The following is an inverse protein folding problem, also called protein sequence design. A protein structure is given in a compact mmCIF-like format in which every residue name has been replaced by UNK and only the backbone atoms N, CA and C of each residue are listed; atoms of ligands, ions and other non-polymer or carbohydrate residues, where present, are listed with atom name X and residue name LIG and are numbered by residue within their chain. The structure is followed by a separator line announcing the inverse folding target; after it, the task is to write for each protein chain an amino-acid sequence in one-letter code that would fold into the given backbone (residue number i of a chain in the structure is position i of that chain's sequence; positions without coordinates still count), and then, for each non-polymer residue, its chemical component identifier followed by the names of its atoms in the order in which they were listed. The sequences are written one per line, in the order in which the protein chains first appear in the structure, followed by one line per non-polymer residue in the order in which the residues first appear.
data_IF_030364191561
#
_entry.id   IF_030364191561
#
_cell.length_a   1.000
_cell.length_b   1.000
_cell.length_c   1.000
_cell.angle_alpha   90.00
_cell.angle_beta   90.00
_cell.angle_gamma   90.00
#
_symmetry.space_group_name_H-M   'P 1'
#
loop_
_entity.id
_entity.type
_entity.pdbx_description
1 polymer ?
#
# COMPACT_ATOMS: atom_id res chain seq x y z
N UNK A 1 62.97 23.49 -29.83
CA UNK A 1 62.46 24.54 -29.36
C UNK A 1 60.88 24.31 -30.18
N UNK A 2 60.24 24.33 -29.44
CA UNK A 2 60.11 25.40 -28.46
C UNK A 2 58.41 26.19 -29.03
N UNK A 3 57.39 25.85 -28.31
CA UNK A 3 56.37 26.39 -28.18
C UNK A 3 54.76 25.74 -29.12
N UNK A 4 53.58 25.60 -28.15
CA UNK A 4 52.86 25.59 -27.25
C UNK A 4 51.50 26.28 -27.81
N UNK A 5 50.21 25.80 -28.48
CA UNK A 5 49.13 26.32 -27.75
C UNK A 5 47.83 24.93 -28.19
N UNK A 6 47.71 24.28 -27.65
CA UNK A 6 46.07 24.33 -26.29
C UNK A 6 44.91 24.79 -27.38
N UNK A 7 44.02 24.21 -27.60
CA UNK A 7 42.97 24.53 -27.64
C UNK A 7 41.86 23.85 -27.46
N UNK A 8 41.50 23.20 -26.37
CA UNK A 8 40.40 22.40 -25.95
C UNK A 8 38.75 22.74 -26.95
N UNK A 9 38.10 22.03 -27.74
CA UNK A 9 36.43 22.23 -27.50
C UNK A 9 36.26 21.44 -27.03
N UNK A 10 35.98 21.69 -25.67
CA UNK A 10 34.59 21.46 -24.72
C UNK A 10 33.51 21.48 -25.61
N UNK A 11 32.67 20.65 -26.07
CA UNK A 11 31.72 20.35 -27.51
C UNK A 11 30.65 19.83 -25.73
N UNK A 12 29.67 20.72 -25.03
CA UNK A 12 29.28 20.32 -23.94
C UNK A 12 27.81 19.82 -24.55
N UNK A 13 27.43 18.88 -24.52
CA UNK A 13 26.50 18.10 -25.02
C UNK A 13 25.17 18.05 -23.64
N UNK A 14 24.50 18.92 -23.69
CA UNK A 14 23.35 19.39 -22.90
C UNK A 14 22.75 18.28 -23.20
N UNK A 15 22.74 17.41 -22.14
CA UNK A 15 21.38 16.27 -22.46
C UNK A 15 20.29 16.87 -21.64
N UNK A 16 19.57 17.46 -22.51
CA UNK A 16 18.25 17.91 -22.15
C UNK A 16 17.40 16.19 -21.93
N UNK A 17 17.28 16.29 -20.36
CA UNK A 17 16.35 15.42 -19.63
C UNK A 17 14.71 16.07 -19.63
N UNK A 18 14.40 15.41 -21.20
CA UNK A 18 12.66 15.55 -20.72
C UNK A 18 12.43 14.62 -19.69
N UNK A 19 11.89 15.24 -18.18
CA UNK A 19 11.17 14.75 -17.47
C UNK A 19 10.04 14.85 -18.00
N UNK A 20 10.06 13.80 -18.94
CA UNK A 20 7.95 13.30 -19.16
C UNK A 20 7.84 13.06 -17.50
N UNK A 21 6.99 13.95 -17.14
CA UNK A 21 6.14 13.32 -15.87
C UNK A 21 5.48 11.87 -15.84
N UNK A 22 6.30 10.89 -15.71
CA UNK A 22 5.28 9.38 -16.00
C UNK A 22 4.53 10.03 -15.03
N UNK A 23 2.91 10.35 -15.02
CA UNK A 23 1.78 10.35 -13.92
C UNK A 23 1.52 8.78 -13.89
N UNK A 24 1.67 8.44 -12.58
CA UNK A 24 1.45 7.30 -12.07
C UNK A 24 0.14 7.33 -11.29
N UNK A 25 -0.65 5.67 -11.97
CA UNK A 25 -1.97 5.37 -11.45
C UNK A 25 -1.95 5.67 -9.63
N UNK A 26 -3.20 6.02 -9.35
CA UNK A 26 -3.56 5.59 -7.87
C UNK A 26 -3.31 3.45 -7.62
N UNK A 27 -2.69 3.80 -6.01
CA UNK A 27 -3.07 2.62 -5.68
C UNK A 27 -4.76 2.34 -6.00
N UNK A 28 -4.81 0.81 -6.42
CA UNK A 28 -6.29 -0.33 -6.21
C UNK A 28 -7.00 0.04 -5.16
N UNK A 29 -6.36 0.12 -3.96
CA UNK A 29 -7.07 0.08 -2.49
C UNK A 29 -5.92 0.37 -1.34
N UNK A 30 -5.98 0.36 -0.30
CA UNK A 30 -4.83 0.81 0.58
C UNK A 30 -4.92 -0.43 1.74
N UNK A 31 -4.98 -0.97 3.07
CA UNK A 31 -4.81 -1.54 4.10
C UNK A 31 -6.41 -0.46 5.11
N UNK A 32 -7.24 -1.38 5.20
CA UNK A 32 -8.65 -0.95 5.85
C UNK A 32 -8.23 -1.04 7.15
N UNK A 33 -8.81 0.41 8.51
CA UNK A 33 -8.72 0.13 9.34
C UNK A 33 -9.38 -1.23 9.25
N UNK A 34 -10.22 -1.85 9.06
CA UNK A 34 -10.80 -3.34 9.43
C UNK A 34 -9.53 -4.76 9.25
N UNK A 35 -8.82 -4.17 7.94
CA UNK A 35 -7.91 -5.45 7.72
C UNK A 35 -6.39 -5.14 8.79
N UNK A 36 -6.39 -4.08 8.61
CA UNK A 36 -4.87 -3.57 10.20
C UNK A 36 -5.33 -4.22 11.29
N UNK A 37 -6.96 -4.11 11.76
CA UNK A 37 -7.26 -4.82 12.81
C UNK A 37 -7.22 -6.02 12.98
N UNK A 38 -7.91 -6.74 12.12
CA UNK A 38 -7.79 -8.50 11.93
C UNK A 38 -6.65 -9.12 11.75
N UNK A 39 -5.36 -8.17 11.21
CA UNK A 39 -4.03 -8.63 10.93
C UNK A 39 -3.47 -8.59 12.13
N UNK A 40 -3.78 -7.67 12.98
CA UNK A 40 -3.26 -7.00 14.69
C UNK A 40 -4.02 -8.78 15.37
N UNK A 41 -5.19 -8.71 15.39
CA UNK A 41 -5.48 -10.01 15.91
C UNK A 41 -5.25 -11.45 15.42
N UNK A 42 -5.00 -11.73 14.75
CA UNK A 42 -4.20 -13.13 13.99
C UNK A 42 -2.63 -13.45 14.61
N UNK A 43 -2.32 -12.33 14.64
CA UNK A 43 -0.18 -12.28 14.58
C UNK A 43 -0.69 -12.51 16.60
N UNK A 44 -1.51 -11.53 16.87
CA UNK A 44 -1.05 -11.78 18.58
C UNK A 44 -2.68 -13.04 19.14
N UNK A 45 -2.86 -13.70 18.46
CA UNK A 45 -3.83 -15.65 18.34
C UNK A 45 -2.62 -16.03 18.00
N UNK A 46 -1.62 -16.38 17.53
CA UNK A 46 -0.80 -17.01 17.23
C UNK A 46 0.18 -17.68 17.78
N UNK A 47 -0.19 -18.00 19.30
CA UNK A 47 0.26 -19.19 20.12
C UNK A 47 -0.52 -20.36 20.59
N UNK A 48 0.16 -21.88 21.10
CA UNK A 48 1.40 -21.16 21.33
C UNK A 48 2.38 -21.50 19.99
N UNK A 49 4.22 -21.12 19.83
CA UNK A 49 4.70 -21.35 18.92
C UNK A 49 5.10 -22.64 18.17
N UNK A 50 5.02 -23.11 17.01
CA UNK A 50 5.57 -24.22 16.68
C UNK A 50 7.08 -24.38 16.32
N UNK A 51 7.91 -22.94 16.15
CA UNK A 51 9.18 -22.89 15.71
C UNK A 51 9.49 -21.26 15.59
N UNK A 52 10.84 -21.00 16.15
CA UNK A 52 11.59 -19.69 15.82
C UNK A 52 10.91 -18.92 15.18
N UNK A 53 10.82 -19.01 13.71
CA UNK A 53 10.76 -18.34 12.79
C UNK A 53 9.14 -17.46 13.19
N UNK A 54 8.05 -18.18 13.74
CA UNK A 54 6.95 -18.01 13.94
C UNK A 54 6.86 -17.39 14.88
N UNK A 55 7.45 -16.59 16.39
CA UNK A 55 7.37 -15.44 17.02
C UNK A 55 8.13 -14.22 16.24
N UNK A 56 8.88 -14.50 15.43
CA UNK A 56 9.66 -13.93 14.12
C UNK A 56 8.75 -12.95 13.62
N UNK A 57 8.25 -13.92 12.80
CA UNK A 57 7.68 -13.24 11.81
C UNK A 57 6.22 -12.38 12.28
N UNK A 58 5.27 -13.07 13.79
CA UNK A 58 4.79 -12.46 14.62
C UNK A 58 4.83 -11.01 14.67
N UNK A 59 6.33 -10.80 15.44
CA UNK A 59 7.44 -9.58 16.17
C UNK A 59 7.44 -8.87 14.68
N UNK A 60 7.74 -8.88 13.62
CA UNK A 60 7.99 -7.73 12.45
C UNK A 60 6.34 -7.48 11.74
N UNK A 61 5.11 -7.99 11.65
CA UNK A 61 4.39 -8.76 11.47
C UNK A 61 3.49 -7.04 12.41
N UNK A 62 3.89 -7.28 14.27
CA UNK A 62 3.41 -6.02 14.72
C UNK A 62 3.78 -4.51 14.59
N UNK A 63 5.14 -4.69 14.51
CA UNK A 63 6.28 -4.06 14.16
C UNK A 63 5.65 -3.09 13.25
N UNK A 64 5.56 -3.46 11.78
CA UNK A 64 5.34 -3.09 10.60
C UNK A 64 3.80 -2.26 10.73
N UNK A 65 3.36 -2.61 11.62
CA UNK A 65 1.66 -2.30 11.87
C UNK A 65 2.02 -0.92 12.61
N UNK A 66 2.96 -0.63 13.43
CA UNK A 66 3.48 0.60 14.12
C UNK A 66 2.68 0.33 15.51
N UNK A 67 2.38 -0.71 16.20
CA UNK A 67 1.76 -1.21 17.24
C UNK A 67 3.75 -1.29 18.18
N UNK A 68 3.80 -0.64 18.95
CA UNK A 68 5.13 -0.11 19.54
C UNK A 68 5.04 -1.19 20.27
N UNK A 69 6.02 -2.30 20.48
CA UNK A 69 6.46 -2.98 21.25
C UNK A 69 5.66 -3.11 22.61
N UNK A 70 5.39 -1.84 23.28
CA UNK A 70 4.54 -1.37 24.51
C UNK A 70 3.25 -1.81 24.46
N UNK A 71 3.11 -1.47 23.53
CA UNK A 71 1.53 -2.00 23.29
C UNK A 71 0.67 -2.88 23.41
N UNK A 72 1.40 -4.16 22.79
CA UNK A 72 1.31 -5.48 22.75
C UNK A 72 1.08 -6.26 24.15
N UNK A 73 0.36 -6.62 24.71
CA UNK A 73 -0.14 -7.42 26.19
C UNK A 73 1.49 -7.64 26.26
N UNK A 74 1.83 -7.81 27.60
CA UNK A 74 2.93 -8.16 28.18
C UNK A 74 3.13 -9.29 28.11
N UNK A 75 2.17 -10.61 27.91
CA UNK A 75 1.91 -11.94 28.08
C UNK A 75 2.75 -12.47 26.97
N UNK A 76 2.44 -11.73 25.62
CA UNK A 76 2.96 -12.28 24.10
C UNK A 76 4.30 -12.05 24.26
N UNK A 77 4.94 -10.68 25.11
CA UNK A 77 6.47 -10.33 24.98
C UNK A 77 7.20 -11.68 26.01
N UNK A 78 6.79 -11.68 26.42
CA UNK A 78 7.02 -12.21 27.82
C UNK A 78 7.42 -14.32 27.10
N UNK A 79 6.21 -14.29 26.50
CA UNK A 79 6.13 -15.91 25.75
C UNK A 79 6.74 -16.11 24.67
N UNK A 80 7.42 -14.95 23.63
CA UNK A 80 8.03 -14.98 22.42
C UNK A 80 9.48 -14.90 23.41
N UNK A 81 9.76 -14.19 24.28
CA UNK A 81 11.19 -14.41 24.44
C UNK A 81 11.55 -15.52 25.38
N UNK A 82 10.73 -16.10 26.36
CA UNK A 82 11.30 -17.12 26.88
C UNK A 82 10.90 -18.21 25.81
N UNK A 83 10.50 -18.29 24.81
CA UNK A 83 10.60 -19.33 23.83
C UNK A 83 12.34 -18.77 22.85
N UNK A 84 11.76 -17.96 22.77
CA UNK A 84 13.63 -17.81 22.20
C UNK A 84 14.87 -18.01 22.91
N UNK A 85 15.21 -17.92 24.58
CA UNK A 85 15.55 -18.14 25.59
C UNK A 85 15.55 -19.42 26.15
N UNK A 86 14.63 -20.67 25.14
CA UNK A 86 14.95 -22.15 25.83
C UNK A 86 15.11 -22.65 24.80
N UNK A 87 15.52 -21.68 23.41
CA UNK A 87 16.61 -22.35 22.37
C UNK A 87 17.71 -22.35 22.28
N UNK A 88 18.39 -21.28 22.71
CA UNK A 88 19.64 -20.11 22.29
C UNK A 88 20.85 -21.23 22.73
N UNK A 89 20.84 -22.18 23.96
CA UNK A 89 21.69 -23.27 24.25
C UNK A 89 21.41 -24.56 23.41
N UNK A 90 20.28 -25.08 22.85
CA UNK A 90 20.35 -25.80 21.84
C UNK A 90 20.76 -25.80 20.58
N UNK A 91 20.27 -24.48 20.17
CA UNK A 91 20.62 -24.15 18.15
C UNK A 91 22.12 -24.17 18.06
N UNK A 92 22.24 -24.67 17.20
CA UNK A 92 23.58 -24.75 16.48
C UNK A 92 23.94 -24.27 15.03
N UNK A 93 22.32 -24.13 14.70
CA UNK A 93 22.57 -23.40 12.87
C UNK A 93 22.10 -22.28 13.15
N UNK A 94 22.82 -21.53 12.23
CA UNK A 94 22.85 -19.74 12.15
C UNK A 94 21.11 -19.35 12.18
N UNK A 95 20.71 -20.11 11.71
CA UNK A 95 19.09 -19.80 11.25
C UNK A 95 18.64 -19.57 12.51
N UNK A 96 18.51 -19.97 13.43
CA UNK A 96 18.17 -20.33 14.48
C UNK A 96 18.40 -19.16 15.10
N UNK A 97 19.86 -19.47 15.21
CA UNK A 97 20.38 -18.11 15.88
C UNK A 97 19.89 -16.53 15.65
N UNK A 98 19.27 -16.57 14.27
CA UNK A 98 19.06 -15.29 13.52
C UNK A 98 17.75 -14.96 14.24
N UNK A 99 16.88 -15.93 14.10
CA UNK A 99 15.47 -15.17 14.89
C UNK A 99 15.45 -15.12 16.40
N UNK A 100 16.39 -16.13 16.90
CA UNK A 100 16.72 -15.75 18.30
C UNK A 100 17.34 -14.32 18.38
N UNK A 101 18.26 -13.82 17.73
CA UNK A 101 18.60 -12.44 17.80
C UNK A 101 17.73 -11.41 17.47
N UNK A 102 17.08 -11.47 16.38
CA UNK A 102 15.77 -10.81 15.66
C UNK A 102 14.69 -10.70 16.90
N UNK A 103 14.29 -11.72 17.67
CA UNK A 103 13.24 -11.69 18.42
C UNK A 103 13.83 -10.85 19.36
N UNK A 104 15.00 -10.88 20.29
CA UNK A 104 15.59 -10.11 21.15
C UNK A 104 15.90 -8.90 20.77
N UNK A 105 16.55 -8.47 19.81
CA UNK A 105 16.29 -6.95 19.57
C UNK A 105 14.89 -6.42 18.89
N UNK A 106 13.79 -7.07 18.42
CA UNK A 106 12.45 -6.14 18.64
C UNK A 106 11.84 -5.84 19.86
N UNK A 107 12.21 -6.86 20.93
CA UNK A 107 11.32 -6.89 22.15
C UNK A 107 12.67 -5.74 23.30
N UNK A 108 13.62 -5.45 22.33
CA UNK A 108 14.48 -4.55 23.29
C UNK A 108 14.46 -5.13 24.73
N UNK A 109 15.12 -3.88 25.88
CA UNK A 109 15.11 -4.55 26.78
C UNK A 109 14.36 -5.41 27.85
N UNK A 110 13.40 -5.90 27.13
CA UNK A 110 12.68 -7.14 27.82
C UNK A 110 13.05 -8.46 27.60
N UNK A 111 14.44 -8.37 26.75
CA UNK A 111 14.80 -10.12 26.65
C UNK A 111 16.19 -9.86 26.09
N UNK A 112 16.28 -9.03 25.25
CA UNK A 112 17.97 -8.47 24.49
C UNK A 112 19.12 -8.63 25.30
N UNK A 113 19.00 -7.87 27.10
CA UNK A 113 19.90 -8.79 27.63
C UNK A 113 20.23 -10.07 28.21
N UNK A 114 19.24 -11.12 28.52
CA UNK A 114 19.28 -12.14 28.67
C UNK A 114 20.01 -13.22 27.24
N UNK A 115 19.84 -12.49 26.23
CA UNK A 115 20.50 -13.12 24.92
C UNK A 115 21.80 -12.66 24.64
N UNK A 116 21.90 -11.02 25.37
CA UNK A 116 23.70 -11.00 24.89
C UNK A 116 24.33 -11.56 26.11
N UNK A 117 23.77 -12.40 27.27
CA UNK A 117 24.49 -12.99 27.99
C UNK A 117 25.54 -14.25 27.34
N UNK A 118 24.86 -14.99 26.04
CA UNK A 118 24.74 -16.10 25.21
C UNK A 118 25.90 -15.42 24.26
N UNK A 119 26.36 -13.88 24.06
CA UNK A 119 27.28 -13.38 23.08
C UNK A 119 28.48 -14.43 22.70
N UNK A 120 29.05 -14.92 23.66
CA UNK A 120 30.41 -15.95 23.10
C UNK A 120 29.85 -17.07 22.32
N UNK A 121 28.70 -17.36 22.74
CA UNK A 121 28.30 -18.72 21.78
C UNK A 121 27.95 -18.54 20.77
N UNK A 122 27.11 -17.14 20.72
CA UNK A 122 26.88 -17.22 19.09
C UNK A 122 27.80 -16.23 18.46
N UNK A 123 28.49 -15.59 19.37
CA UNK A 123 30.08 -15.35 18.33
C UNK A 123 30.91 -16.49 17.73
N UNK A 124 31.25 -17.42 18.02
CA UNK A 124 31.56 -18.78 17.44
C UNK A 124 30.78 -19.32 16.50
N UNK A 125 29.42 -19.20 16.43
CA UNK A 125 28.48 -19.90 15.14
C UNK A 125 28.81 -19.09 14.49
N UNK A 126 28.64 -17.47 14.22
CA UNK A 126 28.51 -16.74 13.75
C UNK A 126 30.16 -16.78 12.77
N UNK A 127 30.98 -16.64 13.61
CA UNK A 127 32.83 -16.83 13.13
C UNK A 127 33.22 -17.87 12.28
N UNK A 128 32.56 -19.10 12.64
CA UNK A 128 32.53 -20.66 11.85
C UNK A 128 32.21 -20.63 10.61
N UNK A 129 30.38 -20.37 10.82
CA UNK A 129 30.06 -19.99 9.73
C UNK A 129 30.37 -18.64 8.73
N UNK A 130 31.22 -18.14 8.79
CA UNK A 130 31.51 -17.15 8.19
C UNK A 130 33.17 -17.28 7.31
N UNK A 131 33.76 -18.25 8.25
CA UNK A 131 34.86 -18.98 7.96
C UNK A 131 34.80 -20.41 6.16
N UNK A 132 33.80 -20.67 6.24
CA UNK A 132 33.04 -22.13 5.81
C UNK A 132 32.39 -21.11 4.11
N UNK A 133 32.13 -21.88 2.97
CA UNK A 133 31.32 -21.41 2.17
C UNK A 133 30.16 -20.87 2.35
N UNK A 134 30.44 -19.46 1.62
CA UNK A 134 29.69 -18.56 2.06
C UNK A 134 28.48 -18.19 1.10
N UNK A 135 27.39 -18.18 1.27
CA UNK A 135 26.29 -18.28 0.88
C UNK A 135 25.41 -16.46 1.04
N UNK A 136 24.73 -15.94 0.52
CA UNK A 136 24.06 -15.28 0.78
C UNK A 136 23.17 -14.67 2.00
N UNK A 137 22.48 -16.01 2.20
CA UNK A 137 21.87 -16.41 3.24
C UNK A 137 22.40 -16.48 4.21
N UNK A 138 23.55 -17.01 3.84
CA UNK A 138 24.45 -17.14 5.58
C UNK A 138 24.81 -15.65 6.25
N UNK A 139 25.50 -14.83 5.06
CA UNK A 139 26.19 -13.35 5.12
C UNK A 139 25.01 -12.29 5.57
N UNK A 140 23.92 -12.74 5.66
CA UNK A 140 22.68 -12.04 5.77
C UNK A 140 22.45 -12.35 7.30
N UNK A 141 22.14 -13.27 7.82
CA UNK A 141 21.79 -14.30 8.94
C UNK A 141 23.18 -13.80 9.92
N UNK A 142 24.45 -14.16 9.46
CA UNK A 142 25.95 -13.56 10.58
C UNK A 142 25.39 -11.79 10.57
N UNK A 143 25.37 -11.22 9.35
CA UNK A 143 25.29 -9.50 9.60
C UNK A 143 24.03 -9.09 10.49
N UNK A 144 22.94 -10.07 10.20
CA UNK A 144 21.83 -9.79 11.26
C UNK A 144 22.28 -9.90 12.53
N UNK A 145 22.18 -11.33 12.97
CA UNK A 145 23.14 -11.67 14.41
C UNK A 145 23.93 -10.31 14.75
N UNK A 146 24.98 -10.52 14.20
CA UNK A 146 26.18 -9.41 13.92
C UNK A 146 25.40 -7.80 15.17
N UNK A 147 24.64 -7.43 14.15
CA UNK A 147 23.74 -5.78 14.28
C UNK A 147 23.22 -6.19 15.41
N UNK A 148 22.13 -6.71 15.64
CA UNK A 148 21.06 -7.28 16.17
C UNK A 148 21.66 -7.30 18.32
N UNK A 149 22.93 -7.54 18.41
CA UNK A 149 23.66 -8.43 19.35
C UNK A 149 24.84 -6.99 19.87
N UNK A 150 25.10 -6.08 18.90
CA UNK A 150 26.17 -5.45 18.40
C UNK A 150 27.24 -6.12 18.90
N UNK A 151 27.89 -7.26 17.68
CA UNK A 151 28.78 -7.58 17.68
C UNK A 151 29.70 -6.81 16.81
N UNK A 152 31.24 -6.88 16.75
CA UNK A 152 31.81 -6.26 15.81
C UNK A 152 31.83 -6.43 14.13
N UNK A 153 30.93 -5.87 13.63
CA UNK A 153 31.01 -6.03 11.86
C UNK A 153 32.08 -5.61 11.09
N UNK A 154 33.12 -6.61 10.45
CA UNK A 154 34.00 -6.18 9.55
C UNK A 154 33.30 -5.47 8.31
N UNK A 155 33.22 -4.48 7.81
CA UNK A 155 31.78 -3.88 6.38
C UNK A 155 32.79 -4.36 5.20
N UNK A 156 34.47 -4.02 5.48
CA UNK A 156 35.10 -4.36 4.05
C UNK A 156 34.90 -6.06 3.42
N UNK A 157 35.57 -6.57 4.67
CA UNK A 157 35.20 -8.39 4.57
C UNK A 157 33.74 -8.94 4.12
N UNK A 158 32.91 -8.11 4.81
CA UNK A 158 31.64 -8.76 4.42
C UNK A 158 31.02 -8.01 3.20
N UNK A 159 31.34 -6.72 2.60
CA UNK A 159 31.43 -6.64 1.52
C UNK A 159 31.49 -7.37 0.30
N UNK A 160 33.15 -7.57 0.34
CA UNK A 160 33.68 -8.48 -0.11
C UNK A 160 33.77 -9.92 -0.43
N UNK A 161 32.59 -10.39 0.50
CA UNK A 161 31.80 -11.21 0.65
C UNK A 161 30.52 -11.56 0.03
N UNK A 162 29.95 -10.36 0.12
CA UNK A 162 28.62 -10.18 -0.78
C UNK A 162 29.29 -10.67 -2.22
N UNK A 163 30.13 -9.52 -2.60
CA UNK A 163 30.18 -9.78 -4.13
C UNK A 163 30.93 -10.52 -4.57
N UNK A 164 31.66 -11.31 -3.78
CA UNK A 164 32.09 -12.95 -3.84
C UNK A 164 30.87 -14.17 -4.52
N UNK A 165 29.88 -13.73 -3.36
CA UNK A 165 28.17 -14.83 -3.02
C UNK A 165 27.85 -14.76 -4.57
N UNK A 166 27.80 -12.94 -4.81
CA UNK A 166 26.45 -12.79 -5.90
C UNK A 166 27.38 -13.27 -7.29
N UNK A 167 28.73 -13.33 -7.09
CA UNK A 167 29.63 -13.50 -8.71
C UNK A 167 29.24 -14.98 -8.89
N UNK A 168 28.79 -15.91 -7.82
CA UNK A 168 29.01 -17.04 -7.86
C UNK A 168 27.33 -17.51 -7.83
N UNK A 169 26.67 -16.86 -7.59
CA UNK A 169 24.85 -17.10 -7.70
C UNK A 169 24.05 -16.15 -7.98
N UNK A 170 24.28 -14.90 -9.04
CA UNK A 170 23.54 -13.89 -9.13
C UNK A 170 21.46 -14.08 -9.25
N UNK A 171 21.00 -14.44 -8.32
CA UNK A 171 19.66 -14.32 -8.42
C UNK A 171 19.51 -13.08 -7.72
N UNK A 172 17.53 -12.40 -8.21
CA UNK A 172 17.26 -11.84 -7.56
C UNK A 172 16.92 -11.64 -5.99
N UNK A 173 16.69 -12.89 -5.49
CA UNK A 173 16.56 -13.04 -3.75
C UNK A 173 17.99 -12.90 -3.23
N UNK A 174 19.21 -13.77 -3.85
CA UNK A 174 20.57 -13.51 -3.30
C UNK A 174 20.54 -11.81 -3.37
N UNK A 175 20.97 -11.08 -4.51
CA UNK A 175 20.85 -9.31 -4.87
C UNK A 175 19.71 -8.85 -3.57
N UNK A 176 18.49 -9.42 -3.29
CA UNK A 176 17.51 -8.41 -2.17
C UNK A 176 18.55 -8.63 -1.02
N UNK A 177 18.80 -9.82 -0.71
CA UNK A 177 19.67 -10.32 0.74
C UNK A 177 21.13 -9.54 0.51
N UNK A 178 21.52 -9.33 -0.56
CA UNK A 178 22.69 -8.03 -0.51
C UNK A 178 22.51 -6.78 -0.24
N UNK A 179 21.60 -6.31 -0.83
CA UNK A 179 20.73 -4.44 -0.20
C UNK A 179 20.83 -4.98 1.21
N UNK A 180 19.65 -5.97 2.03
CA UNK A 180 19.27 -6.39 3.20
C UNK A 180 20.50 -6.30 3.90
N UNK A 181 21.65 -6.82 3.47
CA UNK A 181 22.89 -7.07 4.29
C UNK A 181 23.85 -5.96 4.30
N UNK A 182 23.77 -5.48 3.02
CA UNK A 182 24.65 -3.93 3.35
C UNK A 182 24.20 -2.86 3.53
N UNK A 183 22.68 -2.45 4.01
CA UNK A 183 22.04 -1.74 4.77
C UNK A 183 22.36 -1.93 6.58
N UNK A 184 22.68 -3.03 6.39
CA UNK A 184 22.93 -2.85 8.12
C UNK A 184 24.62 -2.52 8.50
N UNK A 185 25.53 -2.51 7.31
CA UNK A 185 26.80 -2.01 7.59
C UNK A 185 27.04 -0.68 8.25
N UNK A 186 27.91 -1.27 9.31
CA UNK A 186 28.34 0.77 9.40
C UNK A 186 29.27 1.33 8.52
N UNK A 187 29.01 2.62 8.59
CA UNK A 187 29.44 3.36 7.62
C UNK A 187 30.42 3.16 6.69
N UNK A 188 29.91 2.91 5.35
CA UNK A 188 30.87 2.40 4.43
C UNK A 188 30.40 2.25 2.52
N UNK A 189 31.26 2.46 2.32
CA UNK A 189 30.98 2.35 0.56
C UNK A 189 30.45 1.58 0.02
N UNK A 190 28.69 1.72 -0.30
CA UNK A 190 27.85 0.91 -0.85
C UNK A 190 27.57 0.82 -2.05
N UNK A 191 28.39 2.26 -2.85
CA UNK A 191 28.13 2.34 -4.51
C UNK A 191 27.70 1.22 -5.10
N UNK A 192 29.09 0.18 -5.27
CA UNK A 192 28.78 -1.10 -6.10
C UNK A 192 27.63 -2.32 -5.98
N UNK A 193 27.11 -1.82 -4.52
CA UNK A 193 25.42 -2.71 -4.11
C UNK A 193 24.64 -1.92 -4.62
N UNK A 194 24.69 -0.81 -4.42
CA UNK A 194 23.64 0.38 -5.05
C UNK A 194 23.27 0.66 -6.72
N UNK A 195 24.26 0.57 -7.21
CA UNK A 195 24.36 0.29 -8.59
C UNK A 195 23.17 -1.08 -8.78
N UNK A 196 23.07 -1.57 -8.24
CA UNK A 196 22.64 -3.13 -9.05
C UNK A 196 20.88 -2.63 -8.75
N UNK A 197 20.74 -1.51 -8.25
CA UNK A 197 19.15 -1.00 -7.64
C UNK A 197 18.58 -1.40 -9.19
N UNK A 198 18.68 -0.77 -10.06
CA UNK A 198 18.49 0.02 -11.11
C UNK A 198 17.75 -1.33 -12.59
N UNK A 199 18.98 -2.70 -12.07
CA UNK A 199 18.78 -3.81 -13.18
C UNK A 199 17.80 -4.99 -12.16
N UNK A 200 18.10 -4.56 -11.02
CA UNK A 200 16.91 -5.49 -10.59
C UNK A 200 15.58 -5.29 -10.20
N UNK A 201 15.27 -3.94 -10.49
CA UNK A 201 14.05 -2.80 -10.73
C UNK A 201 13.36 -3.54 -12.44
N UNK A 202 14.62 -2.98 -13.21
CA UNK A 202 14.46 -3.52 -14.45
C UNK A 202 14.21 -5.14 -14.71
N UNK A 203 14.20 -6.19 -13.92
CA UNK A 203 14.26 -7.52 -13.93
C UNK A 203 13.02 -8.05 -13.36
N UNK A 204 12.09 -7.23 -12.92
CA UNK A 204 10.97 -7.74 -12.60
C UNK A 204 9.71 -8.47 -13.32
N UNK A 205 8.93 -9.29 -12.90
CA UNK A 205 7.66 -9.39 -13.92
C UNK A 205 6.67 -8.23 -13.92
N UNK A 206 5.66 -7.68 -15.21
CA UNK A 206 5.08 -6.66 -15.04
C UNK A 206 3.80 -7.06 -15.27
N UNK A 207 2.56 -7.12 -14.84
CA UNK A 207 1.18 -6.59 -15.54
C UNK A 207 0.89 -5.41 -15.95
N UNK A 208 -0.24 -5.01 -16.22
CA UNK A 208 -0.98 -3.60 -16.63
C UNK A 208 -0.91 -2.95 -15.28
N UNK A 209 -1.20 -3.44 -13.90
CA UNK A 209 -1.43 -2.75 -13.14
C UNK A 209 -0.39 -3.15 -11.62
N UNK A 210 0.06 -4.66 -11.74
CA UNK A 210 1.08 -5.02 -10.61
C UNK A 210 2.75 -5.29 -11.09
N UNK A 211 3.36 -5.19 -10.40
CA UNK A 211 4.66 -5.42 -10.08
C UNK A 211 5.73 -6.23 -9.65
N UNK A 212 6.00 -7.32 -9.86
CA UNK A 212 6.87 -8.63 -9.40
C UNK A 212 7.62 -9.60 -9.31
N UNK A 213 8.30 -10.94 -8.82
CA UNK A 213 9.06 -11.38 -8.98
C UNK A 213 8.29 -13.04 -8.33
N UNK A 214 9.33 -13.73 -8.93
CA UNK A 214 8.74 -15.19 -8.39
C UNK A 214 8.00 -15.48 -7.47
N UNK A 215 8.53 -15.11 -6.05
CA UNK A 215 7.75 -15.15 -4.77
C UNK A 215 7.48 -13.65 -3.95
N UNK A 216 6.57 -13.65 -3.46
CA UNK A 216 6.00 -12.82 -2.30
C UNK A 216 7.61 -12.14 -1.24
N UNK A 217 7.42 -13.70 -0.64
CA UNK A 217 9.03 -13.48 -0.28
C UNK A 217 10.45 -12.66 -1.00
N UNK A 218 10.75 -12.47 -2.15
CA UNK A 218 11.53 -12.09 -3.07
C UNK A 218 10.65 -10.74 -3.24
N UNK A 219 9.48 -10.59 -3.57
CA UNK A 219 9.35 -9.23 -4.18
C UNK A 219 9.26 -8.06 -2.64
N UNK A 220 9.00 -8.92 -1.18
CA UNK A 220 9.39 -8.09 -0.41
C UNK A 220 10.30 -7.56 0.38
N UNK A 221 11.47 -8.66 0.03
CA UNK A 221 12.76 -8.69 0.41
C UNK A 221 13.71 -7.59 -1.04
N UNK A 222 13.50 -7.66 -2.06
CA UNK A 222 13.67 -6.82 -3.16
C UNK A 222 13.20 -4.79 -2.53
N UNK A 223 11.81 -5.23 -2.33
CA UNK A 223 11.14 -3.52 -1.99
C UNK A 223 12.09 -3.46 -0.91
N UNK A 224 12.01 -4.00 0.35
CA UNK A 224 12.57 -3.58 1.14
C UNK A 224 13.89 -3.15 1.39
N UNK A 225 14.66 -4.13 0.68
CA UNK A 225 16.14 -3.95 0.84
C UNK A 225 16.77 -2.50 -0.30
N UNK A 226 15.89 -2.22 -1.40
CA UNK A 226 16.43 -1.22 -1.73
C UNK A 226 15.66 -0.21 -1.33
N UNK A 227 14.48 0.01 -0.51
CA UNK A 227 14.74 1.47 0.43
C UNK A 227 15.56 1.55 1.84
N UNK A 228 15.70 0.29 2.69
CA UNK A 228 16.89 0.34 3.07
C UNK A 228 18.09 0.90 2.48
N UNK A 229 18.93 0.30 1.34
CA UNK A 229 19.69 0.76 0.87
C UNK A 229 19.59 2.21 0.70
N UNK A 230 18.82 2.83 0.28
CA UNK A 230 18.65 4.54 -0.30
C UNK A 230 18.00 4.86 0.82
N UNK A 231 17.96 4.52 2.48
CA UNK A 231 17.93 5.22 3.91
C UNK A 231 19.02 4.93 3.97
N UNK A 232 20.15 4.18 3.60
CA UNK A 232 21.28 3.97 4.24
C UNK A 232 22.48 4.94 3.25
N UNK A 233 22.47 5.19 1.96
CA UNK A 233 23.13 5.85 1.37
C UNK A 233 22.77 7.29 1.37
N UNK A 234 21.22 7.80 1.32
CA UNK A 234 21.08 8.43 1.28
C UNK A 234 20.55 9.01 -0.26
N UNK A 235 20.46 7.99 -1.19
CA UNK A 235 20.06 8.20 -2.34
C UNK A 235 18.59 7.67 -2.60
N UNK A 236 18.05 8.64 -3.66
CA UNK A 236 16.86 8.16 -3.83
C UNK A 236 16.80 6.93 -4.70
N UNK A 237 15.93 5.97 -5.15
CA UNK A 237 16.31 4.71 -5.43
C UNK A 237 16.19 4.48 -6.92
N UNK A 238 16.29 3.64 -7.78
CA UNK A 238 15.52 4.00 -8.85
C UNK A 238 14.39 3.32 -9.06
N UNK A 239 13.41 3.82 -8.69
CA UNK A 239 12.12 3.48 -8.84
C UNK A 239 11.31 4.60 -9.14
N UNK A 240 10.02 4.23 -10.16
CA UNK A 240 9.48 5.50 -10.32
C UNK A 240 8.46 5.37 -9.53
N UNK A 241 7.67 6.43 -9.43
CA UNK A 241 5.96 6.38 -8.94
C UNK A 241 5.21 5.35 -9.59
N UNK A 242 4.74 5.48 -10.95
CA UNK A 242 4.41 4.01 -11.43
C UNK A 242 5.04 2.68 -10.86
N UNK A 243 6.17 2.37 -10.92
CA UNK A 243 6.53 1.32 -10.21
C UNK A 243 6.54 0.84 -8.68
N UNK A 244 6.26 1.72 -8.11
CA UNK A 244 6.32 1.95 -6.89
C UNK A 244 4.61 1.37 -6.56
N UNK A 245 3.71 2.04 -7.45
CA UNK A 245 2.44 1.88 -7.14
C UNK A 245 2.34 0.73 -7.56
N UNK A 246 2.58 0.02 -8.43
CA UNK A 246 2.29 -1.47 -9.41
C UNK A 246 3.13 -2.68 -8.39
N UNK A 247 4.13 -1.98 -7.73
CA UNK A 247 4.47 -3.44 -6.65
C UNK A 247 3.66 -3.20 -5.31
N UNK A 248 3.13 -1.62 -4.97
CA UNK A 248 2.35 -1.74 -3.97
C UNK A 248 0.71 -2.54 -4.29
N UNK A 249 0.23 -2.39 -5.40
CA UNK A 249 -0.64 -2.69 -5.93
C UNK A 249 -0.50 -4.48 -6.00
N UNK A 250 0.76 -4.88 -6.31
CA UNK A 250 0.90 -6.60 -5.99
C UNK A 250 0.91 -7.08 -4.91
N UNK A 251 1.45 -5.81 -3.60
CA UNK A 251 1.62 -6.31 -2.08
C UNK A 251 -0.38 -6.22 -1.50
N UNK A 252 -1.32 -5.40 -2.46
CA UNK A 252 -2.94 -5.42 -1.94
C UNK A 252 -3.34 -6.44 -2.13
N UNK A 253 -2.67 -7.65 -3.34
CA UNK A 253 -3.43 -8.70 -3.55
C UNK A 253 -3.34 -9.56 -2.67
N UNK A 254 -2.67 -9.34 -1.74
CA UNK A 254 -1.79 -10.57 -0.71
C UNK A 254 -2.27 -10.57 0.31
N UNK A 255 -3.00 -9.27 1.12
CA UNK A 255 -3.24 -8.93 2.06
C UNK A 255 -4.63 -9.80 3.27
N UNK A 256 -5.13 -10.83 2.54
CA UNK A 256 -6.26 -11.88 3.23
C UNK A 256 -5.28 -13.51 3.64
N UNK A 257 -3.97 -13.51 3.15
CA UNK A 257 -3.41 -15.06 4.04
C UNK A 257 -3.70 -14.70 5.38
N UNK A 258 -3.98 -16.10 5.95
CA UNK A 258 -4.12 -16.32 7.14
C UNK A 258 -2.57 -16.63 7.66
N UNK A 259 -1.66 -17.27 6.70
CA UNK A 259 -0.45 -17.45 7.00
C UNK A 259 0.82 -16.00 7.66
N UNK A 260 1.19 -16.01 8.71
CA UNK A 260 2.37 -15.39 9.38
C UNK A 260 2.80 -14.67 8.97
N UNK A 261 4.07 -15.58 7.96
CA UNK A 261 5.37 -15.59 7.46
C UNK A 261 4.79 -14.53 6.23
N UNK A 262 3.79 -15.25 5.56
CA UNK A 262 3.56 -13.92 4.15
C UNK A 262 2.90 -13.24 4.82
N UNK A 263 2.45 -12.90 5.54
CA UNK A 263 1.99 -11.20 6.36
C UNK A 263 3.05 -10.78 6.62
N UNK A 264 3.75 -11.22 7.58
CA UNK A 264 4.98 -10.62 7.64
C UNK A 264 6.00 -9.95 6.72
N UNK A 265 5.79 -10.03 5.62
CA UNK A 265 6.71 -9.74 4.55
C UNK A 265 5.64 -9.31 3.45
N UNK A 266 4.62 -9.09 3.27
CA UNK A 266 3.41 -7.92 2.67
C UNK A 266 3.45 -6.41 3.46
N UNK A 267 3.73 -6.92 5.03
CA UNK A 267 3.61 -5.55 6.20
C UNK A 267 5.41 -4.75 5.90
N UNK A 268 6.06 -6.20 6.01
CA UNK A 268 7.78 -5.27 5.62
C UNK A 268 8.03 -4.32 4.28
N UNK A 269 7.29 -4.96 3.18
CA UNK A 269 7.27 -4.25 2.11
C UNK A 269 6.33 -2.61 2.28
N UNK A 270 5.25 -2.71 2.53
CA UNK A 270 4.35 -2.15 2.58
C UNK A 270 4.54 -1.30 3.23
N UNK A 271 5.33 -1.00 4.29
CA UNK A 271 6.33 -0.17 5.26
C UNK A 271 7.30 0.01 4.82
N UNK A 272 7.74 -0.45 3.96
CA UNK A 272 9.36 0.40 3.09
C UNK A 272 8.30 1.77 2.45
N UNK A 273 7.47 0.91 1.34
CA UNK A 273 6.76 2.15 0.42
C UNK A 273 6.08 3.24 1.58
N UNK A 274 5.40 3.06 2.54
CA UNK A 274 4.90 3.91 3.04
C UNK A 274 5.73 4.65 3.48
N UNK A 275 7.06 4.34 4.43
CA UNK A 275 7.67 5.19 5.49
C UNK A 275 9.49 5.66 4.53
N UNK A 276 9.40 5.72 3.36
CA UNK A 276 10.23 6.36 2.52
C UNK A 276 10.11 8.12 2.01
N UNK A 277 11.54 8.95 1.96
CA UNK A 277 11.40 9.69 1.79
C UNK A 277 11.57 10.02 -0.07
N UNK A 278 11.29 9.12 -0.87
CA UNK A 278 11.43 9.74 -2.02
C UNK A 278 9.92 9.12 -3.01
N UNK A 279 9.69 7.77 -2.33
CA UNK A 279 8.51 7.89 -3.59
C UNK A 279 7.10 6.78 -2.30
N UNK A 280 6.28 7.33 -2.42
CA UNK A 280 5.00 6.42 -1.50
C UNK A 280 3.64 6.53 -2.32
N UNK A 281 3.87 5.29 -2.65
CA UNK A 281 2.68 5.40 -3.61
C UNK A 281 1.07 5.92 -2.64
N UNK A 282 0.30 5.71 -3.27
CA UNK A 282 -1.28 6.59 -2.82
C UNK A 282 -2.51 6.50 -3.28
N UNK A 283 -3.42 6.12 -2.75
CA UNK A 283 -4.72 5.97 -3.45
C UNK A 283 -5.98 7.28 -3.11
N UNK A 284 -6.75 7.78 -3.59
CA UNK A 284 -8.02 8.58 -3.86
C UNK A 284 -8.99 7.66 -3.29
N UNK A 285 -9.72 7.73 -1.97
CA UNK A 285 -10.21 6.84 -1.26
C UNK A 285 -11.86 7.53 -1.30
N UNK A 286 -12.80 7.27 -1.92
CA UNK A 286 -14.07 7.69 -1.59
C UNK A 286 -14.50 7.51 -0.59
N UNK A 287 -15.06 8.14 0.38
CA UNK A 287 -15.48 8.25 2.04
C UNK A 287 -16.77 8.34 2.44
N UNK A 288 -17.95 9.19 1.46
CA UNK A 288 -19.15 8.69 0.91
C UNK A 288 -19.34 7.75 0.84
N UNK A 289 -20.89 7.83 0.46
CA UNK A 289 -21.90 6.55 0.16
C UNK A 289 -21.57 6.37 -1.30
N UNK A 290 -21.11 7.49 -1.99
CA UNK A 290 -21.11 7.58 -3.64
C UNK A 290 -22.72 7.44 -3.71
N UNK A 291 -23.52 7.99 -3.38
CA UNK A 291 -24.69 8.11 -3.38
C UNK A 291 -24.71 9.67 -3.23
N UNK A 292 -25.49 10.99 -3.91
CA UNK A 292 -25.64 12.05 -3.91
C UNK A 292 -26.94 12.51 -4.24
N UNK A 293 -27.76 13.53 -2.72
CA UNK A 293 -28.97 13.89 -3.45
C UNK A 293 -28.83 15.01 -2.96
N UNK A 294 -30.50 15.86 -2.57
CA UNK A 294 -30.42 17.12 -2.04
C UNK A 294 -30.41 17.27 -0.53
N UNK A 295 -30.47 16.03 -0.03
CA UNK A 295 -30.24 16.04 1.73
C UNK A 295 -28.41 15.47 1.81
N UNK A 296 -27.99 14.90 0.65
CA UNK A 296 -26.61 14.58 1.26
C UNK A 296 -25.34 15.39 -0.87
N UNK A 297 -25.31 16.39 -0.37
CA UNK A 297 -24.74 16.60 -2.09
C UNK A 297 -23.52 16.75 -2.01
N UNK A 298 -23.18 16.29 -1.13
CA UNK A 298 -21.26 16.47 -0.77
C UNK A 298 -21.15 15.27 -1.25
N UNK A 299 -20.08 14.92 -2.10
CA UNK A 299 -18.88 13.90 -2.12
C UNK A 299 -18.16 14.12 -1.19
N UNK A 300 -17.51 13.39 -0.48
CA UNK A 300 -16.12 13.01 0.29
C UNK A 300 -15.03 12.19 -0.06
N UNK A 301 -13.40 12.38 -0.54
CA UNK A 301 -12.73 12.13 -0.85
C UNK A 301 -11.59 12.28 0.43
N UNK A 302 -10.68 10.89 0.11
CA UNK A 302 -9.62 11.00 1.61
C UNK A 302 -8.29 10.80 0.82
N UNK A 303 -6.96 11.00 0.62
CA UNK A 303 -5.65 10.45 0.25
C UNK A 303 -5.19 9.77 1.27
N UNK A 304 -4.79 8.47 0.95
CA UNK A 304 -4.09 7.44 2.04
C UNK A 304 -3.34 6.88 1.14
N UNK A 305 -2.15 6.46 2.13
CA UNK A 305 -1.19 5.78 1.73
C UNK A 305 -1.03 4.27 1.58
N UNK A 306 -0.45 3.17 1.01
CA UNK A 306 -0.91 1.65 0.87
C UNK A 306 -1.08 1.90 2.97
N UNK A 307 -0.86 2.14 3.39
CA UNK A 307 -0.89 1.24 5.09
C UNK A 307 -2.41 2.25 5.59
N UNK A 308 -3.06 3.14 4.65
CA UNK A 308 -4.54 3.60 5.08
C UNK A 308 -4.18 4.90 5.68
N UNK A 309 -3.07 5.25 5.87
CA UNK A 309 -3.08 6.57 6.86
C UNK A 309 -2.89 7.66 6.05
N UNK A 310 -2.86 9.20 6.57
CA UNK A 310 -3.17 10.19 5.83
C UNK A 310 -1.43 10.73 5.71
N UNK A 311 -1.55 11.30 4.32
CA UNK A 311 -0.22 11.47 3.72
C UNK A 311 0.55 12.57 4.87
N UNK A 312 1.81 12.41 5.17
CA UNK A 312 2.74 13.79 6.11
C UNK A 312 2.37 14.89 5.99
N UNK A 313 1.72 15.60 4.55
CA UNK A 313 2.08 16.85 4.28
C UNK A 313 0.60 17.25 3.87
N UNK A 314 0.12 18.70 3.70
CA UNK A 314 -1.17 18.68 3.07
C UNK A 314 -1.21 18.57 1.08
N UNK A 315 -2.41 18.56 1.35
CA UNK A 315 -2.38 18.29 -0.07
C UNK A 315 -4.03 19.04 -0.87
N UNK A 316 -3.90 19.71 -1.69
CA UNK A 316 -5.10 20.11 -2.65
C UNK A 316 -5.01 19.21 -3.46
N UNK A 317 -6.60 19.34 -3.50
CA UNK A 317 -7.21 17.64 -4.55
C UNK A 317 -8.20 18.55 -5.30
N UNK A 318 -8.72 18.61 -6.68
CA UNK A 318 -9.03 18.67 -7.44
C UNK A 318 -10.15 18.35 -8.24
N UNK A 319 -11.31 18.41 -8.79
CA UNK A 319 -12.12 17.81 -9.80
C UNK A 319 -11.66 18.33 -10.81
N UNK A 320 -11.81 17.58 -11.90
CA UNK A 320 -10.89 17.59 -13.44
C UNK A 320 -11.54 18.00 -14.35
N UNK A 321 -12.48 17.11 -14.00
CA UNK A 321 -13.79 16.91 -15.23
C UNK A 321 -14.83 16.32 -14.14
N UNK A 322 -16.08 16.22 -14.43
CA UNK A 322 -17.51 15.63 -14.12
C UNK A 322 -17.82 15.30 -14.93
N UNK A 323 -18.41 13.50 -15.67
CA UNK A 323 -18.90 12.97 -16.96
C UNK A 323 -20.01 12.33 -16.86
N UNK A 324 -21.18 12.68 -17.10
CA UNK A 324 -22.47 11.74 -17.27
C UNK A 324 -22.02 10.80 -18.05
N UNK A 325 -22.76 9.68 -17.28
CA UNK A 325 -22.25 8.14 -18.11
C UNK A 325 -23.09 8.09 -19.57
N UNK A 326 -24.05 8.43 -19.66
CA UNK A 326 -25.12 8.91 -21.08
C UNK A 326 -24.80 9.31 -22.02
N UNK A 327 -23.74 10.90 -21.59
CA UNK A 327 -23.94 11.68 -22.47
C UNK A 327 -22.58 12.63 -21.86
N UNK A 328 -22.16 13.74 -22.81
CA UNK A 328 -20.83 14.61 -22.72
C UNK A 328 -21.00 15.95 -22.15
N UNK A 329 -21.95 15.35 -20.78
CA UNK A 329 -21.82 16.50 -19.72
C UNK A 329 -20.42 16.45 -18.90
N UNK A 330 -19.75 17.65 -19.56
CA UNK A 330 -18.21 17.86 -18.70
C UNK A 330 -18.33 19.28 -17.66
N UNK A 331 -18.19 18.93 -16.55
CA UNK A 331 -18.07 20.41 -15.85
C UNK A 331 -16.47 20.91 -15.57
N UNK A 332 -16.49 22.03 -15.08
CA UNK A 332 -15.12 22.96 -15.38
C UNK A 332 -14.35 22.42 -13.94
N UNK A 333 -13.14 22.62 -13.83
CA UNK A 333 -11.99 22.20 -12.86
C UNK A 333 -12.60 22.71 -11.50
N UNK A 334 -12.71 22.20 -10.40
CA UNK A 334 -13.11 22.83 -8.83
C UNK A 334 -11.91 22.49 -8.38
N UNK A 335 -11.26 23.39 -6.97
CA UNK A 335 -10.98 22.81 -6.18
C UNK A 335 -11.66 22.42 -4.94
N UNK A 336 -11.30 21.17 -3.74
CA UNK A 336 -11.81 21.20 -2.71
C UNK A 336 -11.78 21.47 -1.98
N UNK A 337 -12.91 21.53 -1.38
CA UNK A 337 -12.58 22.27 0.65
C UNK A 337 -12.30 20.85 1.26
N UNK A 338 -10.91 21.37 1.76
CA UNK A 338 -10.11 20.29 2.91
C UNK A 338 -10.84 20.87 4.21
N UNK A 339 -10.65 19.82 4.98
CA UNK A 339 -10.65 19.87 6.53
C UNK A 339 -10.51 18.35 7.01
N UNK A 340 -9.13 18.79 7.77
CA UNK A 340 -8.96 17.33 8.54
C UNK A 340 -8.19 16.24 7.55
N UNK A 341 -7.78 16.49 6.42
CA UNK A 341 -7.84 15.42 5.48
C UNK A 341 -8.88 14.65 4.96
N UNK A 342 -10.39 15.28 4.84
CA UNK A 342 -10.82 14.89 4.34
C UNK A 342 -11.52 16.23 2.80
N UNK A 343 -11.71 16.01 1.35
CA UNK A 343 -11.65 16.60 0.49
C UNK A 343 -12.78 16.44 0.30
N UNK A 344 -14.07 18.06 0.17
CA UNK A 344 -15.74 17.70 0.19
C UNK A 344 -15.63 18.80 -1.27
N UNK A 345 -16.61 18.12 -2.32
CA UNK A 345 -17.21 18.88 -3.14
C UNK A 345 -18.81 18.79 -3.33
N UNK A 346 -19.64 19.73 -3.27
CA UNK A 346 -20.76 19.61 -3.59
C UNK A 346 -21.12 19.69 -5.04
N UNK A 347 -21.36 18.50 -5.42
CA UNK A 347 -21.61 17.73 -6.83
C UNK A 347 -22.62 18.15 -7.06
N UNK A 348 -24.47 18.04 -6.32
CA UNK A 348 -26.02 18.30 -6.58
C UNK A 348 -25.46 19.48 -6.93
N UNK A 349 -24.78 20.55 -6.62
CA UNK A 349 -25.34 22.26 -6.99
C UNK A 349 -23.98 22.56 -8.73
N UNK A 350 -23.72 21.28 -9.13
CA UNK A 350 -23.26 21.63 -10.86
C UNK A 350 -24.04 20.66 -11.76
N UNK A 351 -24.66 19.84 -11.22
CA UNK A 351 -25.18 18.47 -11.76
C UNK A 351 -26.63 19.09 -11.96
N UNK A 352 -26.77 18.59 -13.16
CA UNK A 352 -28.98 19.16 -13.34
C UNK A 352 -29.84 18.09 -13.71
N UNK A 353 -28.99 16.66 -14.08
CA UNK A 353 -29.82 15.30 -14.26
C UNK A 353 -29.32 14.49 -13.32
N UNK A 354 -30.25 13.66 -13.12
CA UNK A 354 -30.16 12.15 -11.76
C UNK A 354 -29.41 11.25 -12.99
N UNK A 355 -28.51 10.54 -12.74
CA UNK A 355 -27.92 9.24 -13.26
C UNK A 355 -26.40 8.95 -12.23
N UNK A 356 -25.38 8.23 -13.25
CA UNK A 356 -24.09 8.25 -12.93
C UNK A 356 -23.04 8.99 -13.37
N UNK A 357 -22.25 9.14 -12.43
CA UNK A 357 -21.11 10.39 -13.00
C UNK A 357 -19.64 9.57 -12.56
N UNK A 358 -18.65 9.83 -13.84
CA UNK A 358 -17.16 9.79 -13.30
C UNK A 358 -16.81 11.08 -12.99
N UNK A 359 -16.24 11.32 -12.04
CA UNK A 359 -15.35 12.37 -11.35
C UNK A 359 -13.91 11.78 -11.87
N UNK A 360 -12.81 13.04 -12.29
CA UNK A 360 -11.65 12.42 -12.54
C UNK A 360 -10.87 13.59 -11.41
N UNK A 361 -9.92 13.22 -10.14
CA UNK A 361 -9.42 13.73 -9.74
C UNK A 361 -8.11 14.02 -9.78
N UNK A 362 -6.93 15.25 -9.59
CA UNK A 362 -5.69 15.49 -9.59
C UNK A 362 -5.45 15.83 -8.28
N UNK A 363 -4.04 15.28 -7.55
CA UNK A 363 -4.12 16.02 -6.66
C UNK A 363 -2.43 16.67 -6.25
N UNK A 364 -1.98 17.86 -5.86
CA UNK A 364 -1.10 18.00 -5.54
C UNK A 364 -0.14 18.43 -4.11
N UNK A 365 0.47 18.36 -4.05
CA UNK A 365 1.31 18.54 -2.62
C UNK A 365 1.49 20.08 -2.28
N UNK A 366 1.32 20.27 -0.99
CA UNK A 366 1.51 21.73 -0.12
C UNK A 366 2.94 21.72 0.30
N UNK A 367 3.93 22.44 -0.71
CA UNK A 367 5.41 22.30 -0.11
C UNK A 367 6.43 21.12 -0.25
N UNK A 368 5.99 20.38 -1.30
CA UNK A 368 6.35 19.03 -2.15
C UNK A 368 6.27 18.12 -0.97
N UNK A 369 6.19 16.55 -1.47
CA UNK A 369 6.04 15.08 -0.90
C UNK A 369 6.60 14.45 -1.52
N UNK A 370 7.44 13.07 -0.82
CA UNK A 370 6.96 12.00 -1.30
C UNK A 370 6.54 11.33 -1.98
N UNK A 371 4.99 11.73 -1.30
CA UNK A 371 3.72 10.93 -1.82
C UNK A 371 3.27 11.10 -3.49
N UNK A 372 2.95 10.34 -4.17
CA UNK A 372 3.04 10.14 -5.26
C UNK A 372 1.92 11.09 -5.57
N UNK A 373 2.04 12.06 -6.94
CA UNK A 373 1.08 12.57 -7.55
C UNK A 373 0.07 12.03 -8.41
N UNK A 374 -1.03 12.33 -8.07
CA UNK A 374 -2.42 11.84 -8.91
C UNK A 374 -2.74 12.90 -10.01
N UNK A 375 -3.04 12.44 -11.16
CA UNK A 375 -3.29 13.41 -12.03
C UNK A 375 -4.65 13.08 -12.99
N UNK A 376 -5.22 12.11 -13.04
CA UNK A 376 -6.14 10.98 -13.76
C UNK A 376 -6.80 10.30 -12.90
N UNK A 377 -6.80 10.13 -11.57
CA UNK A 377 -7.82 9.09 -10.76
C UNK A 377 -9.18 9.32 -11.09
N UNK A 378 -10.12 8.02 -11.82
CA UNK A 378 -11.52 8.25 -11.62
C UNK A 378 -12.67 7.80 -10.54
N UNK A 379 -13.31 7.90 -10.10
CA UNK A 379 -14.36 7.70 -9.32
C UNK A 379 -15.46 8.15 -9.62
N UNK A 380 -16.75 6.93 -9.64
CA UNK A 380 -17.94 7.10 -9.76
C UNK A 380 -18.60 7.40 -8.84
N UNK A 381 -19.76 8.05 -8.87
CA UNK A 381 -20.77 8.43 -7.88
C UNK A 381 -22.30 8.41 -8.56
N UNK A 382 -23.30 8.17 -7.93
CA UNK A 382 -24.72 8.29 -8.45
C UNK A 382 -25.59 9.30 -7.88
N UNK A 383 -25.82 10.40 -8.57
CA UNK A 383 -26.87 11.16 -8.55
C UNK A 383 -27.88 10.95 -8.32
N UNK A 384 -28.91 11.35 -7.52
CA UNK A 384 -30.43 10.96 -7.07
C UNK A 384 -31.15 12.48 -7.22
N UNK A 385 -32.11 12.63 -7.60
CA UNK A 385 -33.07 13.20 -7.62
C UNK A 385 -34.93 13.33 -7.20
N UNK A 386 -35.45 14.08 -6.07
CA UNK A 386 -36.13 13.97 -5.62
C UNK A 386 -37.16 13.81 -6.71
N UNK A 387 -38.31 13.11 -7.25
CA UNK A 387 -39.41 12.98 -8.20
C UNK A 387 -40.58 12.98 -7.78
N UNK A 388 -41.28 14.02 -8.13
CA UNK A 388 -42.60 14.04 -7.97
C UNK A 388 -43.87 13.41 -9.11
N UNK A 389 -44.60 12.35 -8.77
CA UNK A 389 -45.55 12.20 -9.97
C UNK A 389 -47.01 12.65 -9.49
N UNK A 390 -46.48 13.78 -10.46
CA UNK A 390 -47.68 14.63 -10.83
C UNK A 390 -49.20 13.94 -11.45
N UNK A 391 -48.92 12.59 -12.18
CA UNK A 391 -50.08 11.99 -12.27
C UNK A 391 -49.53 10.82 -13.05
N UNK A 392 -50.59 9.90 -12.72
CA UNK A 392 -50.29 8.62 -13.17
C UNK A 392 -51.81 8.31 -14.17
N UNK A 393 -51.44 7.97 -15.35
CA UNK A 393 -52.74 7.37 -16.31
C UNK A 393 -52.54 5.83 -16.39
N UNK A 394 -53.68 4.71 -15.83
CA UNK A 394 -53.30 3.55 -16.38
C UNK A 394 -54.56 3.06 -17.57
N UNK A 395 -54.45 2.59 -18.35
CA UNK A 395 -55.21 2.23 -19.58
C UNK A 395 -55.43 1.06 -19.94
N UNK A 396 -56.23 0.44 -19.96
CA UNK A 396 -56.98 -0.99 -20.54
C UNK A 396 -56.95 -0.91 -21.71
N UNK A 397 -56.30 -1.77 -23.19
CA UNK A 397 -56.49 -1.90 -24.17
C UNK A 397 -56.88 -3.15 -24.48
N UNK A 398 -58.08 -3.89 -25.19
CA UNK A 398 -58.52 -4.48 -25.43
C UNK A 398 -58.18 -4.79 -26.95
N UNK A 399 -57.08 -5.79 -27.39
CA UNK A 399 -56.88 -6.32 -28.69
C UNK A 399 -57.51 -6.59 -29.58
N UNK A 400 -58.86 -6.46 -29.06
CA UNK A 400 -60.14 -7.22 -30.29
C UNK A 400 -60.87 -6.28 -31.12
N UNK A 401 -61.06 -4.82 -30.23
CA UNK A 401 -61.62 -4.31 -30.78
C UNK A 401 -60.80 -2.15 -30.49
N UNK A 402 -60.54 -1.81 -31.91
CA UNK A 402 -60.08 -0.82 -31.88
C UNK A 402 -60.57 0.82 -31.33
N UNK A 403 -61.07 -0.04 -29.63
CA UNK A 403 -61.88 1.31 -29.37
C UNK A 403 -60.82 1.64 -28.22
N UNK A 404 -60.85 3.45 -28.14
CA UNK A 404 -60.25 4.23 -27.13
C UNK A 404 -60.10 3.52 -25.26
N UNK A 405 -58.77 3.83 -25.28
CA UNK A 405 -58.48 3.16 -24.41
C UNK A 405 -59.63 4.34 -22.74
N UNK A 406 -60.07 3.60 -21.88
CA UNK A 406 -60.54 4.00 -20.83
C UNK A 406 -59.31 4.76 -19.88
N UNK A 407 -58.84 6.18 -19.91
CA UNK A 407 -57.68 6.73 -19.07
C UNK A 407 -58.52 6.92 -17.65
N UNK A 408 -57.76 6.36 -16.99
CA UNK A 408 -58.21 6.59 -15.14
C UNK A 408 -57.02 7.40 -14.85
N UNK A 409 -57.11 8.89 -14.99
CA UNK A 409 -56.37 9.89 -13.75
C UNK A 409 -56.32 9.39 -12.81
N UNK A 410 -55.70 9.10 -11.66
CA UNK A 410 -54.75 9.08 -10.36
C UNK A 410 -54.87 10.63 -9.71
N UNK A 411 -55.54 11.26 -8.84
CA UNK A 411 -55.30 12.58 -7.90
C UNK A 411 -53.66 12.46 -7.97
N UNK A 412 -53.08 13.69 -7.73
CA UNK A 412 -51.92 14.02 -7.37
C UNK A 412 -51.18 13.26 -6.14
N UNK A 413 -50.60 12.10 -6.74
CA UNK A 413 -49.86 11.43 -5.61
C UNK A 413 -48.31 12.09 -4.41
N UNK A 414 -48.87 12.75 -3.67
CA UNK A 414 -47.71 13.36 -2.93
C UNK A 414 -46.51 12.78 -2.30
N UNK A 415 -45.98 11.59 -3.11
CA UNK A 415 -45.43 10.62 -2.45
C UNK A 415 -44.15 11.23 -3.11
N UNK A 416 -42.73 11.36 -2.16
CA UNK A 416 -41.75 11.21 -2.67
C UNK A 416 -40.91 10.71 -2.94
N UNK A 417 -40.38 10.16 -4.15
CA UNK A 417 -39.58 8.84 -4.04
C UNK A 417 -38.42 9.24 -5.00
N UNK A 418 -36.72 8.67 -4.59
CA UNK A 418 -35.52 9.02 -5.25
C UNK A 418 -35.29 7.70 -6.47
N UNK A 419 -35.30 8.80 -7.30
CA UNK A 419 -34.97 7.58 -8.55
C UNK A 419 -33.40 7.84 -9.24
N UNK A 420 -32.79 7.11 -9.78
CA UNK A 420 -31.52 6.71 -9.97
C UNK A 420 -31.25 6.54 -11.33
N UNK A 421 -32.09 6.29 -12.21
CA UNK A 421 -31.98 6.12 -14.10
C UNK A 421 -32.45 6.23 -14.76
N UNK A 422 -32.02 6.45 -15.97
CA UNK A 422 -33.17 6.92 -17.56
C UNK A 422 -34.09 5.48 -18.02
N UNK A 423 -33.84 4.27 -16.91
CA UNK A 423 -34.04 2.65 -17.46
C UNK A 423 -35.17 2.02 -16.46
N UNK A 424 -34.89 2.61 -15.55
CA UNK A 424 -36.16 2.06 -13.87
C UNK A 424 -37.43 2.63 -14.26
N UNK A 425 -38.58 1.40 -14.50
CA UNK A 425 -39.95 1.74 -13.97
C UNK A 425 -40.32 1.80 -12.29
N UNK A 426 -40.27 3.02 -12.30
CA UNK A 426 -41.06 3.10 -10.51
C UNK A 426 -42.13 2.96 -10.54
N UNK A 427 -42.37 1.02 -9.85
CA UNK A 427 -43.62 0.73 -9.32
C UNK A 427 -44.19 1.29 -8.16
N UNK A 428 -45.00 1.87 -8.63
CA UNK A 428 -46.12 2.30 -7.46
C UNK A 428 -46.78 1.37 -7.30
N UNK A 429 -46.82 0.40 -6.25
CA UNK A 429 -48.08 -0.35 -5.73
C UNK A 429 -48.94 0.01 -4.86
N UNK A 430 -49.69 0.57 -5.32
CA UNK A 430 -50.80 1.13 -4.39
C UNK A 430 -51.68 -0.16 -3.16
N UNK A 431 -51.70 0.05 -2.32
CA UNK A 431 -52.37 -0.56 -1.10
C UNK A 431 -53.82 -0.20 -1.37
N UNK A 432 -54.69 -1.89 -1.63
CA UNK A 432 -56.27 -1.41 -1.50
C UNK A 432 -56.88 -1.76 -0.35
N UNK A 433 -56.76 -1.01 0.76
CA UNK A 433 -57.77 -1.26 1.74
C UNK A 433 -59.13 -1.25 1.41
N UNK A 434 -59.55 -2.66 1.68
CA UNK A 434 -60.91 -3.23 1.10
C UNK A 434 -61.82 -2.31 2.61
N UNK A 435 -62.28 -1.46 2.61
CA UNK A 435 -63.50 -1.25 3.91
C UNK A 435 -64.35 -2.19 3.06
N UNK A 436 -64.70 -2.98 4.17
CA UNK A 436 -66.14 -3.96 4.12
C UNK A 436 -67.72 -2.70 4.25
N UNK A 437 -68.18 -3.07 3.69
CA UNK A 437 -69.33 -2.03 4.04
C UNK A 437 -70.40 -2.39 4.87
N UNK A 438 -70.79 -2.04 6.44
CA UNK A 438 -71.40 -2.49 7.18
C UNK A 438 -73.11 -2.11 6.78
N UNK A 439 -73.72 -2.81 6.55
CA UNK A 439 -74.95 -3.12 6.38
C UNK A 439 -75.71 -2.59 7.53
N UNK A 440 -76.87 -1.70 7.68
CA UNK A 440 -77.54 -1.65 8.68
C UNK A 440 -78.27 -2.91 8.98
#
# INVERSE_FOLDING_TARGET
MQHICSSFLLTSAALLLCLSTVDAEALSDVFSPHDITRIRDLLLSTEPYGELSTPYHVLRGLQALGTSSSENKDGFKRNACAYALSHIDTSSDLQSLFYISSIAAELGSSCLPDVIKKKSHIQSVVSDALETEQTMEKLYYSTSISTNLGLDVNSESVLASILTALDDDETIQNTALAFLTASQLPDFDLTAIYELVEDVVAQADETPTTLYYDSLETTSNVITGIFAMATKTGEAPAITSEQATKFGNYLLTNTYTVDVARLAYVLAAATALDRNQYVVPCSLLLTSSGYVSRANPDIQVRLATILGSPPPTEFTVTVMTVTHQEGDETLPKKKLKSKNGLYSYNLFQDVSSPGVYTLTFSTESVGGSPVVKLTETPLQVTVSFEVTIGSAELSLSDREHGTTAKKIRFPRFNTRVSGSNSHSRVSVTPFRQFGVPQLQ
#
